data_IF_438153965990
#
_entry.id   IF_438153965990
#
_cell.length_a   1.000
_cell.length_b   1.000
_cell.length_c   1.000
_cell.angle_alpha   90.00
_cell.angle_beta   90.00
_cell.angle_gamma   90.00
#
_symmetry.space_group_name_H-M   'P 1'
#
loop_
_entity.id
_entity.type
_entity.pdbx_description
1 polymer ?
#
# COMPACT_ATOMS: atom_id res chain seq x y z
N UNK A 1 -27.93 9.45 -2.90
CA UNK A 1 -27.02 10.03 -2.25
C UNK A 1 -26.56 9.66 -1.20
N UNK A 2 -27.30 9.78 -0.11
CA UNK A 2 -26.34 9.35 1.37
C UNK A 2 -26.16 7.68 1.19
N UNK A 3 -26.86 7.01 0.49
CA UNK A 3 -26.07 5.26 0.53
C UNK A 3 -25.12 5.12 -0.32
N UNK A 4 -25.19 6.03 -1.63
CA UNK A 4 -24.24 6.08 -2.07
C UNK A 4 -22.87 6.74 -1.59
N UNK A 5 -22.93 7.80 -1.23
CA UNK A 5 -21.51 8.40 -0.13
C UNK A 5 -21.08 7.48 0.68
N UNK A 6 -21.75 6.68 1.76
CA UNK A 6 -21.77 5.84 2.82
C UNK A 6 -20.89 4.95 2.16
N UNK A 7 -21.29 4.24 0.74
CA UNK A 7 -20.83 2.90 0.32
C UNK A 7 -19.07 2.96 0.20
N UNK A 8 -19.53 4.61 -0.68
CA UNK A 8 -17.92 5.01 -1.39
C UNK A 8 -16.68 5.14 -0.10
N UNK A 9 -17.52 5.78 1.11
CA UNK A 9 -16.65 5.76 2.25
C UNK A 9 -16.06 4.28 2.64
N UNK A 10 -17.69 3.34 2.91
CA UNK A 10 -16.83 1.70 3.24
C UNK A 10 -15.77 1.22 2.49
N UNK A 11 -15.70 1.40 1.07
CA UNK A 11 -14.69 1.33 -0.01
C UNK A 11 -13.55 1.72 0.28
N UNK A 12 -13.24 3.11 0.49
CA UNK A 12 -12.25 3.82 0.64
C UNK A 12 -11.67 3.33 1.94
N UNK A 13 -12.44 2.82 3.41
CA UNK A 13 -11.83 2.76 4.47
C UNK A 13 -11.42 1.12 4.18
N UNK A 14 -12.05 0.07 3.75
CA UNK A 14 -11.31 -1.33 3.32
C UNK A 14 -10.37 -1.26 2.29
N UNK A 15 -10.27 -0.19 1.42
CA UNK A 15 -8.85 -0.20 0.51
C UNK A 15 -7.63 0.31 1.36
N UNK A 16 -8.30 1.75 2.47
CA UNK A 16 -6.98 1.92 3.53
C UNK A 16 -6.50 0.69 4.34
N UNK A 17 -7.43 -0.04 4.27
CA UNK A 17 -6.97 -1.00 5.62
C UNK A 17 -5.78 -2.07 5.15
N UNK A 18 -6.19 -2.70 3.74
CA UNK A 18 -5.33 -3.32 3.19
C UNK A 18 -4.24 -2.47 2.79
N UNK A 19 -3.99 -0.93 2.37
CA UNK A 19 -3.02 -0.54 2.29
C UNK A 19 -1.61 -0.37 3.37
N UNK A 20 -2.65 -0.52 4.09
CA UNK A 20 -2.10 -0.47 5.80
C UNK A 20 -1.39 -2.19 6.58
N UNK A 21 -1.98 -2.89 5.82
CA UNK A 21 -1.46 -3.83 6.12
C UNK A 21 -0.48 -4.69 4.98
N UNK A 22 -0.43 -4.17 3.56
CA UNK A 22 0.75 -3.93 2.87
C UNK A 22 1.78 -2.91 3.24
N UNK A 23 1.72 -2.04 3.89
CA UNK A 23 2.68 -1.43 4.53
C UNK A 23 3.72 -2.04 6.05
N UNK A 24 3.15 -2.64 6.53
CA UNK A 24 3.93 -3.58 7.17
C UNK A 24 5.16 -4.67 6.43
N UNK A 25 4.64 -4.83 5.00
CA UNK A 25 5.34 -5.72 4.80
C UNK A 25 6.85 -4.58 4.04
N UNK A 26 6.41 -3.32 3.75
CA UNK A 26 7.52 -2.62 3.58
C UNK A 26 8.65 -2.14 5.01
N UNK A 27 8.25 -2.06 6.05
CA UNK A 27 8.55 -2.35 7.71
C UNK A 27 9.30 -3.06 7.74
N UNK A 28 8.69 -4.71 7.45
CA UNK A 28 9.67 -5.67 7.49
C UNK A 28 10.91 -5.81 6.75
N UNK A 29 10.71 -4.99 5.47
CA UNK A 29 11.82 -5.17 5.08
C UNK A 29 12.80 -3.55 5.38
N UNK A 30 12.16 -3.16 5.42
CA UNK A 30 13.15 -2.32 6.18
C UNK A 30 14.60 -2.39 7.23
N UNK A 31 13.19 -3.04 8.16
CA UNK A 31 14.17 -3.77 9.44
C UNK A 31 15.06 -4.26 9.20
N UNK A 32 14.60 -5.23 7.80
CA UNK A 32 16.22 -6.29 7.42
C UNK A 32 17.29 -5.28 7.15
N UNK A 33 17.02 -4.56 6.37
CA UNK A 33 18.26 -3.82 5.67
C UNK A 33 18.80 -3.16 6.83
N UNK A 34 17.84 -2.49 8.05
CA UNK A 34 18.50 -1.69 9.30
C UNK A 34 19.56 -2.68 9.82
N UNK A 35 19.34 -4.24 10.04
CA UNK A 35 19.89 -4.80 10.70
C UNK A 35 21.08 -5.26 9.61
N UNK A 36 21.46 -5.03 8.78
CA UNK A 36 22.47 -6.05 7.70
C UNK A 36 23.49 -5.02 8.44
N UNK A 37 24.70 -6.03 8.60
CA UNK A 37 25.84 -6.56 8.98
C UNK A 37 26.57 -5.84 7.03
N UNK A 38 27.89 -6.08 7.57
CA UNK A 38 28.71 -5.74 6.21
C UNK A 38 29.23 -7.39 5.56
N UNK A 39 28.62 -7.99 5.72
CA UNK A 39 29.13 -9.56 5.13
C UNK A 39 27.46 -9.51 4.38
N UNK A 40 26.50 -8.97 5.08
CA UNK A 40 25.23 -9.29 4.08
C UNK A 40 25.27 -8.37 2.68
N UNK A 41 24.58 -9.05 1.91
CA UNK A 41 24.15 -9.13 0.88
C UNK A 41 23.06 -7.69 1.15
N UNK A 42 23.75 -6.38 0.65
CA UNK A 42 22.96 -5.02 0.99
C UNK A 42 22.29 -4.91 -0.44
N UNK A 43 23.09 -5.12 -1.44
CA UNK A 43 22.36 -4.79 -2.99
C UNK A 43 21.30 -5.63 -3.18
N UNK A 44 20.75 -7.02 -2.45
CA UNK A 44 19.59 -7.70 -2.83
C UNK A 44 18.98 -7.49 -2.09
N UNK A 45 19.49 -6.80 -0.68
CA UNK A 45 18.05 -6.48 0.41
C UNK A 45 17.22 -4.62 0.21
N UNK A 46 18.35 -4.40 -0.97
CA UNK A 46 17.83 -3.09 -1.13
C UNK A 46 16.66 -3.39 -2.44
N UNK A 47 16.67 -4.17 -3.22
CA UNK A 47 16.51 -4.90 -4.56
C UNK A 47 14.90 -5.59 -3.67
N UNK A 48 14.88 -6.41 -2.79
CA UNK A 48 13.91 -6.52 -2.48
C UNK A 48 13.19 -5.61 -1.63
N UNK A 49 13.60 -4.73 -0.99
CA UNK A 49 12.66 -3.11 -0.21
C UNK A 49 12.03 -3.08 -1.98
N UNK A 50 12.94 -2.20 -2.48
CA UNK A 50 12.00 -1.34 -4.03
C UNK A 50 11.35 -2.47 -4.61
N UNK A 51 11.05 -3.13 -4.87
CA UNK A 51 10.32 -4.66 -5.35
C UNK A 51 9.27 -4.44 -4.30
N UNK A 52 9.32 -4.60 -3.34
CA UNK A 52 8.08 -4.35 -2.17
C UNK A 52 7.59 -3.36 -2.26
N UNK A 53 8.19 -2.19 -2.14
CA UNK A 53 7.48 -0.72 -2.57
C UNK A 53 6.86 -0.82 -3.71
N UNK A 54 7.34 -1.14 -4.77
CA UNK A 54 6.74 -1.37 -5.98
C UNK A 54 5.73 -1.88 -5.89
N UNK A 55 5.44 -2.78 -5.27
CA UNK A 55 4.30 -4.06 -5.13
C UNK A 55 3.05 -3.64 -4.10
N UNK A 56 3.55 -2.92 -2.97
CA UNK A 56 2.37 -1.78 -2.59
C UNK A 56 2.13 -0.61 -3.18
N UNK A 57 2.93 -0.03 -3.94
CA UNK A 57 2.15 1.12 -4.93
C UNK A 57 1.07 0.73 -5.86
N UNK A 58 1.88 -0.39 -6.82
CA UNK A 58 0.78 -0.61 -7.80
C UNK A 58 -0.56 -1.40 -7.91
N UNK A 59 -0.18 -2.37 -6.15
CA UNK A 59 -1.02 -3.21 -6.15
C UNK A 59 -0.46 -4.44 -6.70
N UNK A 60 0.42 -4.83 -7.06
CA UNK A 60 0.90 -6.00 -7.53
C UNK A 60 -0.06 -7.18 -8.57
N UNK A 61 0.13 -8.24 -8.55
CA UNK A 61 -1.09 -9.14 -9.31
C UNK A 61 -2.50 -8.98 -9.05
N UNK A 62 -2.98 -8.61 -7.47
CA UNK A 62 -3.87 -8.32 -7.37
C UNK A 62 -4.92 -7.23 -7.31
N UNK A 63 -4.05 -6.42 -7.15
CA UNK A 63 -5.11 -4.86 -7.55
C UNK A 63 -4.60 -3.85 -6.39
N UNK A 64 -4.69 -4.57 -5.67
CA UNK A 64 -4.80 -3.95 -3.98
C UNK A 64 -3.66 -3.30 -3.95
N UNK A 65 -4.27 -2.12 -3.46
CA UNK A 65 -2.48 -0.96 -2.45
C UNK A 65 -2.94 0.00 -2.29
N UNK A 66 -1.29 0.97 -3.14
CA UNK A 66 -2.25 2.49 -2.86
C UNK A 66 -2.69 3.39 -4.05
N UNK A 67 -2.97 2.42 -4.70
CA UNK A 67 -3.35 2.64 -6.40
C UNK A 67 -5.01 2.31 -6.19
N UNK A 68 -5.22 1.34 -5.59
CA UNK A 68 -6.53 1.26 -5.28
C UNK A 68 -7.01 2.20 -4.50
N UNK A 69 -6.31 2.53 -3.65
CA UNK A 69 -6.66 3.21 -2.03
C UNK A 69 -6.84 5.02 -2.81
N UNK A 70 -6.15 5.31 -4.01
CA UNK A 70 -6.27 6.58 -4.47
C UNK A 70 -7.70 6.70 -5.30
N UNK A 71 -8.06 5.31 -6.45
CA UNK A 71 -9.25 5.34 -6.83
C UNK A 71 -10.69 5.89 -5.90
N UNK A 72 -10.24 4.63 -4.59
CA UNK A 72 -11.38 4.86 -3.54
C UNK A 72 -11.26 6.34 -2.95
N UNK A 73 -10.60 7.04 -2.74
CA UNK A 73 -10.10 8.70 -2.51
C UNK A 73 -10.88 9.63 -3.23
N UNK A 74 -10.62 9.72 -5.01
CA UNK A 74 -10.88 10.12 -5.49
C UNK A 74 -12.63 10.16 -5.47
N UNK A 75 -12.82 9.00 -5.83
CA UNK A 75 -14.31 8.82 -6.03
C UNK A 75 -15.02 9.22 -4.73
N UNK A 76 -15.01 9.11 -3.63
CA UNK A 76 -15.54 9.66 -2.26
C UNK A 76 -14.87 11.16 -2.04
N UNK A 77 -14.29 11.84 -2.17
CA UNK A 77 -14.33 13.11 -2.75
C UNK A 77 -15.14 13.40 -3.80
N UNK A 78 -14.87 13.61 -5.03
CA UNK A 78 -16.10 13.73 -6.31
C UNK A 78 -17.80 13.56 -5.60
N UNK A 79 -17.99 12.44 -5.01
CA UNK A 79 -19.14 12.25 -4.61
C UNK A 79 -19.46 13.13 -3.83
N UNK A 80 -18.55 13.46 -2.48
CA UNK A 80 -18.56 14.40 -1.29
C UNK A 80 -18.76 15.95 -1.95
N UNK A 81 -17.95 16.26 -3.01
CA UNK A 81 -18.12 17.85 -3.21
C UNK A 81 -19.30 17.93 -4.01
#
# INVERSE_FOLDING_TARGET
>A
MSSEIENLRKDLDEDFADFRKDLGKIHDKVAKLDAAGPEDDVYQLLEDLEDTVKKVRTGGLFGSGAKSLRKARDAYLEAKG
#
